data_IF_217320068128
#
_entry.id   IF_217320068128
#
_cell.length_a   1.000
_cell.length_b   1.000
_cell.length_c   1.000
_cell.angle_alpha   90.00
_cell.angle_beta   90.00
_cell.angle_gamma   90.00
#
_symmetry.space_group_name_H-M   'P 1'
#
loop_
_entity.id
_entity.type
_entity.pdbx_description
1 polymer ?
#
# COMPACT_ATOMS: atom_id res chain seq x y z
N UNK A 1 11.80 -28.26 -13.96
CA UNK A 1 10.65 -27.48 -14.10
C UNK A 1 10.24 -27.90 -12.01
N UNK A 2 10.01 -26.56 -11.99
CA UNK A 2 10.01 -26.13 -10.02
C UNK A 2 8.17 -26.26 -10.00
N UNK A 3 7.89 -27.52 -9.50
CA UNK A 3 6.19 -27.69 -9.21
C UNK A 3 5.94 -26.79 -8.82
N UNK A 4 4.99 -25.44 -8.75
CA UNK A 4 4.53 -24.91 -7.52
C UNK A 4 3.36 -25.83 -6.69
N UNK A 5 3.69 -26.00 -5.26
CA UNK A 5 2.89 -26.58 -4.44
C UNK A 5 2.00 -25.46 -4.06
N UNK A 6 0.47 -25.54 -4.79
CA UNK A 6 -0.40 -24.68 -4.34
C UNK A 6 -0.91 -25.02 -2.81
N UNK A 7 -0.46 -24.61 -1.92
CA UNK A 7 -0.80 -25.03 -0.85
C UNK A 7 -1.89 -24.44 -0.33
N UNK A 8 -2.28 -23.27 -0.67
CA UNK A 8 -3.04 -22.78 -0.33
C UNK A 8 -4.74 -21.98 -1.10
N UNK A 9 -5.65 -22.75 -0.71
CA UNK A 9 -6.79 -22.15 -1.14
C UNK A 9 -7.66 -20.70 -0.98
N UNK A 10 -7.74 -20.05 -1.98
CA UNK A 10 -8.21 -19.19 -1.70
C UNK A 10 -9.37 -18.67 -0.39
N UNK A 11 -10.21 -19.72 -0.57
CA UNK A 11 -11.21 -19.68 0.32
C UNK A 11 -11.52 -20.30 1.90
N UNK A 12 -9.94 -20.67 2.00
CA UNK A 12 -9.44 -21.32 3.34
C UNK A 12 -9.11 -19.87 4.37
N UNK A 13 -10.00 -19.93 5.96
CA UNK A 13 -9.47 -18.88 6.69
C UNK A 13 -8.32 -18.89 6.89
N UNK A 14 -7.45 -17.70 7.18
CA UNK A 14 -6.04 -17.35 7.13
C UNK A 14 -5.98 -17.86 8.90
N UNK A 15 -4.76 -18.12 8.98
CA UNK A 15 -3.96 -18.80 10.24
C UNK A 15 -3.91 -17.97 10.96
N UNK A 16 -3.72 -16.68 10.39
CA UNK A 16 -2.70 -15.32 11.19
C UNK A 16 -3.84 -14.67 10.63
N UNK A 17 -4.39 -14.02 11.60
CA UNK A 17 -5.60 -12.55 11.40
C UNK A 17 -5.00 -11.22 11.51
N UNK A 18 -5.18 -10.67 10.38
CA UNK A 18 -4.32 -9.10 10.13
C UNK A 18 -4.83 -8.51 11.41
N UNK A 19 -6.05 -9.14 11.76
CA UNK A 19 -6.67 -8.18 12.98
C UNK A 19 -5.97 -8.18 14.28
N UNK A 20 -5.03 -8.81 14.18
CA UNK A 20 -3.83 -8.81 15.45
C UNK A 20 -3.45 -7.84 15.64
N UNK A 21 -2.99 -7.38 14.47
CA UNK A 21 -1.67 -6.23 14.23
C UNK A 21 -2.79 -4.43 13.63
N UNK A 22 -3.80 -4.80 13.37
CA UNK A 22 -4.30 -3.44 13.39
C UNK A 22 -5.29 -2.89 14.36
N UNK A 23 -5.16 -2.89 15.71
CA UNK A 23 -5.45 -2.36 17.36
C UNK A 23 -5.09 -1.12 17.12
N UNK A 24 -3.65 -0.60 16.84
CA UNK A 24 -2.95 0.45 16.65
C UNK A 24 -3.55 1.40 15.68
N UNK A 25 -3.73 0.89 14.37
CA UNK A 25 -4.53 1.38 12.96
C UNK A 25 -6.11 2.23 13.71
N UNK A 26 -6.91 1.16 14.59
CA UNK A 26 -8.37 1.44 14.53
C UNK A 26 -7.88 2.63 15.71
N UNK A 27 -7.19 2.45 16.52
CA UNK A 27 -7.12 3.17 17.99
C UNK A 27 -6.80 4.66 17.39
N UNK A 28 -6.02 5.07 16.42
CA UNK A 28 -6.13 6.25 15.36
C UNK A 28 -6.84 6.81 14.27
N UNK A 29 -7.91 5.60 14.26
CA UNK A 29 -9.04 6.04 13.62
C UNK A 29 -9.02 6.18 11.76
N UNK A 30 -7.69 5.85 11.30
CA UNK A 30 -7.09 6.32 9.98
C UNK A 30 -7.81 6.02 8.75
N UNK A 31 -8.71 6.36 8.44
CA UNK A 31 -9.53 6.46 6.85
C UNK A 31 -8.74 6.23 5.47
N UNK A 32 -7.62 7.28 5.47
CA UNK A 32 -6.38 6.87 4.35
C UNK A 32 -5.36 6.45 4.83
N UNK A 33 -4.23 5.91 3.69
CA UNK A 33 -3.21 5.71 3.69
C UNK A 33 -1.89 6.00 2.52
N UNK A 34 -1.37 6.51 3.04
CA UNK A 34 -0.28 6.99 1.97
C UNK A 34 0.96 6.19 1.91
N UNK A 35 1.10 4.87 1.28
CA UNK A 35 2.38 3.79 1.37
C UNK A 35 3.71 4.30 0.09
N UNK A 36 4.79 4.86 1.03
CA UNK A 36 5.84 5.33 0.36
C UNK A 36 7.18 3.98 0.81
N UNK A 37 8.08 3.72 -0.03
CA UNK A 37 9.14 2.85 0.13
C UNK A 37 10.68 3.40 0.14
N UNK A 38 10.69 4.50 -0.46
CA UNK A 38 12.10 5.30 0.78
C UNK A 38 11.74 6.31 1.44
N UNK A 39 13.20 6.36 1.96
CA UNK A 39 13.02 7.42 3.34
C UNK A 39 13.01 8.89 2.77
N UNK A 40 12.97 9.26 1.44
CA UNK A 40 13.26 10.70 0.82
C UNK A 40 11.47 10.64 0.22
N UNK A 41 10.78 9.67 -0.13
CA UNK A 41 9.38 9.35 -0.79
C UNK A 41 8.84 9.80 1.09
N UNK A 42 9.15 9.28 1.63
CA UNK A 42 8.04 8.94 3.33
C UNK A 42 8.40 10.69 3.63
N UNK A 43 9.93 11.30 3.80
CA UNK A 43 10.28 12.77 4.59
C UNK A 43 9.64 13.52 3.45
N UNK A 44 9.71 13.62 2.39
CA UNK A 44 8.64 14.28 1.07
C UNK A 44 7.23 14.78 1.68
N UNK A 45 6.52 13.47 1.79
CA UNK A 45 4.69 13.57 1.68
C UNK A 45 4.63 14.16 3.27
N UNK A 46 5.79 13.19 4.59
CA UNK A 46 5.31 13.64 5.91
C UNK A 46 5.28 15.35 5.87
N UNK A 47 6.47 15.91 5.23
CA UNK A 47 7.07 17.49 5.44
C UNK A 47 6.00 17.93 4.66
N UNK A 48 4.95 17.68 3.54
CA UNK A 48 3.91 18.41 2.98
C UNK A 48 2.52 18.39 4.16
N UNK A 49 2.67 17.24 4.60
CA UNK A 49 1.33 16.95 5.22
C UNK A 49 1.16 17.82 6.57
N UNK A 50 2.43 17.68 7.34
CA UNK A 50 2.77 18.71 8.67
C UNK A 50 2.70 20.48 8.34
N UNK A 51 2.41 20.89 7.12
CA UNK A 51 1.99 21.62 6.49
C UNK A 51 0.51 22.29 6.94
N UNK A 52 0.05 21.39 6.84
CA UNK A 52 -1.68 21.39 6.89
C UNK A 52 -2.03 21.35 8.39
N UNK A 53 -1.50 20.07 9.03
CA UNK A 53 -2.04 19.40 10.62
C UNK A 53 -0.64 19.09 11.36
N UNK A 54 -0.93 19.23 12.55
CA UNK A 54 0.38 18.49 13.31
C UNK A 54 0.80 17.29 13.30
N UNK A 55 1.80 16.31 13.02
CA UNK A 55 2.09 15.23 13.01
C UNK A 55 1.87 14.44 14.22
N UNK A 56 1.55 13.04 14.31
CA UNK A 56 1.40 12.11 15.87
C UNK A 56 2.17 10.86 14.49
N UNK A 57 3.22 10.28 15.54
CA UNK A 57 3.96 8.73 15.46
C UNK A 57 3.17 7.90 15.66
N UNK A 58 2.75 7.10 14.49
CA UNK A 58 1.89 5.71 14.78
C UNK A 58 3.24 4.41 15.19
N UNK A 59 3.25 4.07 16.39
CA UNK A 59 4.20 3.56 16.70
C UNK A 59 3.13 1.63 15.60
N UNK A 60 3.77 1.24 14.68
CA UNK A 60 3.30 0.18 14.07
C UNK A 60 4.66 -0.81 14.10
N UNK A 61 4.97 -1.12 14.77
CA UNK A 61 6.07 -2.18 14.80
C UNK A 61 7.83 -1.42 14.61
N UNK A 62 8.11 -2.16 13.68
CA UNK A 62 9.50 -1.80 12.86
C UNK A 62 9.31 -0.23 11.85
N UNK A 63 8.65 -0.66 11.55
CA UNK A 63 7.92 1.15 10.37
C UNK A 63 7.52 2.55 10.68
N UNK A 64 8.57 3.20 10.18
CA UNK A 64 7.76 4.09 9.89
C UNK A 64 6.83 4.85 9.64
N UNK A 65 6.06 5.49 10.76
CA UNK A 65 4.67 5.63 10.13
C UNK A 65 4.42 7.14 11.00
N UNK A 66 3.54 8.04 10.28
CA UNK A 66 3.05 9.31 10.98
C UNK A 66 1.36 9.66 10.25
N UNK A 67 0.90 9.82 11.36
CA UNK A 67 -0.13 10.39 10.66
C UNK A 67 -0.78 12.06 10.47
N UNK A 68 -1.50 12.27 10.56
CA UNK A 68 -2.14 13.46 10.17
C UNK A 68 -3.88 14.09 10.23
N UNK A 69 -4.58 14.02 11.20
CA UNK A 69 -6.13 13.63 10.95
C UNK A 69 -5.99 11.99 10.56
N UNK A 70 -6.98 12.08 9.61
CA UNK A 70 -7.40 10.93 9.34
C UNK A 70 -6.42 9.73 7.90
N UNK A 71 -5.33 10.43 7.70
CA UNK A 71 -4.58 10.46 6.84
C UNK A 71 -2.99 9.40 7.61
N UNK A 72 -2.85 8.66 7.40
CA UNK A 72 -1.27 7.70 7.65
C UNK A 72 -0.56 7.56 6.55
N UNK A 73 1.08 8.23 6.85
CA UNK A 73 2.13 7.64 5.73
C UNK A 73 2.66 7.09 6.39
N UNK A 74 2.99 5.83 5.44
CA UNK A 74 3.57 4.50 6.21
C UNK A 74 4.75 4.39 4.85
N UNK A 75 6.12 3.94 5.67
CA UNK A 75 7.35 3.95 4.83
C UNK A 75 7.16 2.35 4.86
N UNK A 76 7.12 1.65 3.90
CA UNK A 76 6.80 0.32 3.55
C UNK A 76 7.97 -0.70 3.21
N UNK A 77 8.74 -1.53 3.69
CA UNK A 77 9.63 -2.89 3.01
C UNK A 77 9.28 -3.38 1.16
N UNK A 78 10.58 -2.83 0.89
CA UNK A 78 9.85 -3.27 -1.11
C UNK A 78 9.88 -4.75 -1.10
N UNK A 79 8.90 -5.02 -2.15
CA UNK A 79 8.56 -6.48 -2.24
C UNK A 79 6.83 -6.38 -2.31
N UNK A 80 6.76 -6.95 -2.98
CA UNK A 80 5.06 -7.07 -3.18
C UNK A 80 4.25 -8.17 -1.45
N UNK A 81 5.12 -9.04 -1.59
CA UNK A 81 4.52 -9.34 -0.30
C UNK A 81 4.73 -8.36 1.19
N UNK A 82 5.65 -7.44 1.30
CA UNK A 82 5.68 -6.58 2.28
C UNK A 82 4.67 -5.55 2.40
N UNK A 83 4.43 -5.17 0.76
CA UNK A 83 3.51 -4.05 0.57
C UNK A 83 1.69 -5.23 1.34
N UNK A 84 1.75 -5.92 0.65
CA UNK A 84 0.16 -6.50 0.95
C UNK A 84 -0.13 -6.63 2.05
N UNK A 85 1.29 -7.71 3.20
CA UNK A 85 0.76 -7.51 4.51
C UNK A 85 0.59 -6.23 5.18
N UNK A 86 1.16 -5.00 4.75
CA UNK A 86 0.99 -4.03 4.97
C UNK A 86 -0.54 -3.49 5.04
N UNK A 87 -0.96 -3.68 3.94
CA UNK A 87 -2.15 -3.37 3.47
C UNK A 87 -2.96 -4.26 4.22
N UNK A 88 -3.29 -5.29 4.18
CA UNK A 88 -3.95 -6.29 5.59
C UNK A 88 -4.07 -5.55 6.24
N UNK A 89 -2.92 -5.42 7.20
CA UNK A 89 -3.30 -4.21 8.21
C UNK A 89 -3.67 -3.31 8.60
N UNK A 90 -3.45 -2.22 7.70
CA UNK A 90 -4.33 -1.10 7.20
C UNK A 90 -5.95 -1.34 7.26
N UNK A 91 -6.54 -2.16 6.28
CA UNK A 91 -8.07 -2.48 5.65
C UNK A 91 -8.42 -3.07 7.37
N UNK A 92 -7.76 -4.19 7.66
CA UNK A 92 -8.00 -4.74 9.16
C UNK A 92 -8.34 -3.30 10.23
N UNK A 93 -7.69 -2.38 10.19
CA UNK A 93 -7.96 -1.33 11.06
C UNK A 93 -8.87 -0.53 10.60
N UNK A 94 -9.36 -0.44 9.51
CA UNK A 94 -10.36 0.24 9.00
C UNK A 94 -10.11 1.61 7.95
N UNK A 95 -8.95 1.41 6.94
CA UNK A 95 -8.36 2.14 6.19
C UNK A 95 -9.09 1.86 4.69
N UNK A 96 -9.63 2.11 4.16
CA UNK A 96 -10.05 2.29 3.06
C UNK A 96 -9.93 2.79 1.72
N UNK A 97 -8.98 4.21 1.90
CA UNK A 97 -8.45 4.92 0.50
C UNK A 97 -7.13 4.64 0.58
N UNK A 98 -6.33 4.48 -0.50
CA UNK A 98 -4.69 3.98 -0.64
C UNK A 98 -3.88 4.85 -1.65
N UNK A 99 -3.07 5.16 -1.38
CA UNK A 99 -2.29 6.27 -2.32
C UNK A 99 -1.16 5.38 -2.16
N UNK A 100 -0.64 4.92 -3.23
CA UNK A 100 0.84 3.66 -3.19
C UNK A 100 2.01 5.18 -4.23
N UNK A 101 3.21 5.34 -3.59
CA UNK A 101 3.79 6.12 -4.27
C UNK A 101 5.05 5.56 -3.84
N UNK A 102 5.88 5.18 -5.63
CA UNK A 102 7.29 5.22 -5.31
C UNK A 102 7.63 5.94 -6.78
N UNK A 103 9.22 4.93 -6.97
CA UNK A 103 9.79 5.95 -7.93
C UNK A 103 10.02 4.63 -9.02
N UNK A 104 10.31 4.90 -10.47
CA UNK A 104 10.45 3.82 -11.08
C UNK A 104 11.13 4.18 -12.21
N UNK A 105 12.03 3.54 -13.20
CA UNK A 105 12.66 3.78 -14.43
C UNK A 105 11.79 3.36 -15.79
N UNK A 106 12.30 4.75 -16.60
CA UNK A 106 11.04 4.60 -17.80
C UNK A 106 11.96 3.90 -18.86
N UNK A 107 11.24 2.95 -19.88
CA UNK A 107 11.70 2.15 -20.47
C UNK A 107 11.08 3.28 -21.62
N UNK A 108 10.03 3.96 -21.66
CA UNK A 108 9.96 4.66 -22.63
C UNK A 108 10.27 6.15 -23.01
N UNK A 109 10.70 6.34 -23.95
CA UNK A 109 12.03 7.88 -23.80
C UNK A 109 10.75 9.26 -23.91
N UNK A 110 9.73 9.07 -24.34
CA UNK A 110 8.94 10.16 -23.75
C UNK A 110 8.46 10.55 -22.37
N UNK A 111 8.55 9.44 -21.71
CA UNK A 111 8.19 9.66 -19.94
C UNK A 111 9.99 10.14 -19.49
N UNK A 112 10.31 11.23 -19.22
CA UNK A 112 11.23 11.60 -18.51
C UNK A 112 11.56 11.56 -16.77
N UNK A 113 12.71 11.78 -16.37
CA UNK A 113 13.29 11.94 -15.08
C UNK A 113 12.27 13.21 -14.71
N UNK A 114 11.28 13.08 -13.74
CA UNK A 114 10.45 14.16 -12.99
C UNK A 114 8.97 14.12 -13.50
N UNK A 115 8.16 13.15 -14.59
CA UNK A 115 7.35 12.69 -14.68
C UNK A 115 6.45 11.96 -14.01
N UNK A 116 4.93 12.61 -13.68
CA UNK A 116 4.00 11.74 -12.56
C UNK A 116 3.77 10.84 -13.43
N UNK A 117 3.83 9.27 -13.28
CA UNK A 117 2.82 8.33 -14.32
C UNK A 117 1.89 8.04 -13.28
N UNK A 118 0.88 7.43 -13.40
CA UNK A 118 -0.15 7.23 -13.08
C UNK A 118 -1.04 6.05 -13.77
N UNK A 119 -0.78 4.57 -13.01
CA UNK A 119 -0.75 3.57 -14.08
C UNK A 119 -1.93 3.00 -13.75
N UNK A 120 -2.60 2.35 -15.43
CA UNK A 120 -4.14 2.34 -15.12
C UNK A 120 -4.01 0.85 -15.06
N UNK A 121 -3.14 -0.10 -15.49
CA UNK A 121 -2.93 -1.66 -15.76
C UNK A 121 -1.48 -2.23 -14.82
N UNK A 122 -1.38 -3.17 -14.27
CA UNK A 122 -0.57 -3.85 -14.18
C UNK A 122 -0.15 -5.30 -14.37
N UNK A 123 1.12 -5.97 -15.02
CA UNK A 123 1.41 -7.31 -15.31
C UNK A 123 1.57 -8.02 -14.22
N UNK A 124 0.87 -9.15 -13.78
CA UNK A 124 1.55 -9.76 -12.39
C UNK A 124 2.33 -11.04 -12.70
N UNK A 125 4.03 -10.32 -12.08
CA UNK A 125 4.96 -11.03 -12.04
C UNK A 125 4.99 -11.80 -10.71
N UNK A 126 5.04 -10.70 -9.86
CA UNK A 126 5.60 -10.43 -8.05
C UNK A 126 5.13 -12.15 -7.17
N UNK A 127 3.93 -12.87 -7.77
CA UNK A 127 3.80 -14.07 -7.30
C UNK A 127 2.56 -13.77 -6.04
N UNK A 128 2.15 -13.02 -4.87
CA UNK A 128 1.50 -12.16 -4.19
C UNK A 128 0.12 -12.10 -4.75
N UNK A 129 -0.10 -11.54 -5.59
CA UNK A 129 -1.49 -11.23 -6.00
C UNK A 129 -2.31 -12.33 -6.40
N UNK A 130 -1.77 -13.61 -6.71
CA UNK A 130 -2.22 -14.87 -7.26
C UNK A 130 -2.98 -15.52 -5.72
N UNK A 131 -2.69 -14.79 -4.69
CA UNK A 131 -3.21 -15.15 -3.49
C UNK A 131 -4.29 -14.49 -3.10
N UNK A 132 -4.54 -13.68 -3.94
CA UNK A 132 -5.76 -12.34 -3.64
C UNK A 132 -6.99 -13.00 -4.46
N UNK A 133 -6.33 -12.74 -6.40
CA UNK A 133 -7.27 -12.93 -7.61
C UNK A 133 -6.50 -13.76 -8.23
N UNK A 134 -7.90 -14.94 -8.48
CA UNK A 134 -7.57 -15.76 -9.51
C UNK A 134 -7.08 -15.38 -11.18
N UNK A 135 -6.24 -16.23 -11.95
CA UNK A 135 -6.39 -15.95 -12.94
C UNK A 135 -6.30 -15.35 -14.23
N UNK A 136 -5.93 -14.24 -13.73
CA UNK A 136 -5.15 -12.86 -14.65
C UNK A 136 -3.95 -12.75 -14.75
N UNK A 137 -3.64 -12.47 -15.92
CA UNK A 137 -2.38 -11.95 -16.12
C UNK A 137 -1.85 -10.41 -15.90
N UNK A 138 -3.32 -9.81 -16.30
CA UNK A 138 -3.24 -8.21 -16.03
C UNK A 138 -4.41 -8.14 -15.05
N UNK A 139 -3.97 -6.67 -14.26
CA UNK A 139 -5.21 -6.20 -13.68
C UNK A 139 -5.06 -4.68 -13.52
N UNK A 140 -6.53 -4.76 -14.38
CA UNK A 140 -7.01 -3.26 -14.47
C UNK A 140 -6.81 -2.39 -12.68
N UNK A 141 -6.59 -1.08 -12.83
CA UNK A 141 -6.46 -0.34 -11.37
C UNK A 141 -7.77 0.77 -11.79
N UNK A 142 -8.89 0.05 -11.41
CA UNK A 142 -10.01 1.00 -11.30
C UNK A 142 -10.14 2.46 -10.61
N UNK A 143 -9.83 3.19 -11.32
CA UNK A 143 -9.61 4.50 -11.14
C UNK A 143 -11.50 5.01 -10.07
N UNK A 144 -11.73 4.80 -8.86
CA UNK A 144 -12.61 5.43 -8.21
C UNK A 144 -12.29 6.98 -8.42
N UNK A 145 -12.88 7.70 -8.97
CA UNK A 145 -13.03 9.36 -9.15
C UNK A 145 -13.40 9.27 -7.55
N UNK A 146 -12.85 10.40 -7.17
CA UNK A 146 -13.72 11.00 -5.76
C UNK A 146 -14.42 12.34 -6.01
N UNK A 147 -15.88 11.40 -6.76
CA UNK A 147 -16.80 12.48 -6.72
C UNK A 147 -17.01 13.00 -5.83
N UNK A 148 -16.74 14.49 -5.12
CA UNK A 148 -16.79 15.03 -4.28
C UNK A 148 -18.45 15.34 -4.08
N UNK A 149 -18.52 15.10 -2.95
CA UNK A 149 -20.07 15.55 -1.90
C UNK A 149 -19.76 16.65 -1.02
#
# INVERSE_FOLDING_TARGET
MIGFIRTVKPDEESIVKPTRFSDTVKRYGLRAAIITFTSEAFTLVKDALDRYEGLERVPLGCLRAVMSGEVGVFQSYFGSAASAMLMEILVAGGVKYFMVMGAAGSIKREVKAGDVVVPTWGLREEGVSYHYVKEVFMVEIEEKSIEGS
#
